data_IF_761132603432
#
_entry.id   IF_761132603432
#
_cell.length_a   1.000
_cell.length_b   1.000
_cell.length_c   1.000
_cell.angle_alpha   90.00
_cell.angle_beta   90.00
_cell.angle_gamma   90.00
#
_symmetry.space_group_name_H-M   'P 1'
#
loop_
_entity.id
_entity.type
_entity.pdbx_description
1 polymer ?
#
# COMPACT_ATOMS: atom_id res chain seq x y z
N UNK A 1 -5.93 6.85 4.10
CA UNK A 1 -5.96 5.78 4.55
C UNK A 1 -5.54 5.01 5.72
N UNK A 2 -4.08 5.06 5.20
CA UNK A 2 -3.10 5.10 6.68
C UNK A 2 -3.75 5.95 8.26
N UNK A 3 -3.83 4.71 9.12
CA UNK A 3 -4.31 5.04 10.83
C UNK A 3 -5.25 5.68 10.39
N UNK A 4 -6.50 5.31 9.53
CA UNK A 4 -7.96 5.86 9.98
C UNK A 4 -8.64 5.45 11.00
N UNK A 5 -8.31 4.21 11.13
CA UNK A 5 -9.17 3.58 12.79
C UNK A 5 -8.50 3.41 13.55
N UNK A 6 -7.18 4.47 13.79
CA UNK A 6 -6.22 4.07 14.74
C UNK A 6 -7.15 4.42 16.02
N UNK A 7 -7.20 3.73 17.11
CA UNK A 7 -7.90 3.67 18.15
C UNK A 7 -9.59 3.94 18.63
N UNK A 8 -10.15 3.59 17.60
CA UNK A 8 -11.38 3.39 17.30
C UNK A 8 -12.10 2.37 17.11
N UNK A 9 -13.49 2.01 18.09
CA UNK A 9 -14.24 1.18 18.09
C UNK A 9 -15.19 1.04 17.00
N UNK A 10 -15.45 0.33 16.00
CA UNK A 10 -16.41 0.52 14.90
C UNK A 10 -17.87 -0.67 15.51
N UNK A 11 -18.80 0.27 15.06
CA UNK A 11 -19.98 -0.55 15.00
C UNK A 11 -20.21 -1.89 14.68
N UNK A 12 -21.14 -2.90 14.48
CA UNK A 12 -21.24 -3.88 14.27
C UNK A 12 -21.95 -3.86 13.08
N UNK A 13 -23.00 -2.59 13.25
CA UNK A 13 -23.77 -2.50 11.90
C UNK A 13 -23.32 -1.36 11.21
N UNK A 14 -22.17 -0.88 11.22
CA UNK A 14 -21.42 0.17 10.10
C UNK A 14 -20.58 -0.90 9.28
N UNK A 15 -20.50 -1.99 9.33
CA UNK A 15 -19.64 -3.23 9.01
C UNK A 15 -20.76 -4.27 7.57
N UNK A 16 -20.41 -4.15 6.23
CA UNK A 16 -18.34 -3.80 6.01
C UNK A 16 -18.49 -2.85 5.23
N UNK A 17 -17.10 -2.70 5.92
CA UNK A 17 -16.40 -0.57 5.40
C UNK A 17 -15.75 -1.42 4.15
N UNK A 18 -16.08 -1.19 2.80
CA UNK A 18 -15.58 -0.78 1.54
C UNK A 18 -14.36 0.66 1.03
N UNK A 19 -13.15 0.29 1.48
CA UNK A 19 -12.47 1.71 1.36
C UNK A 19 -11.59 1.76 0.26
N UNK A 20 -11.18 2.44 -1.13
CA UNK A 20 -10.17 2.52 -1.64
C UNK A 20 -9.47 3.36 -1.78
N UNK A 21 -8.16 3.81 -2.28
CA UNK A 21 -7.18 4.15 -2.36
C UNK A 21 -6.05 4.63 -3.39
N UNK A 22 -6.22 5.87 -3.53
CA UNK A 22 -5.17 5.74 -4.49
C UNK A 22 -3.51 6.19 -4.02
N UNK A 23 -2.53 5.82 -4.08
CA UNK A 23 -1.05 6.61 -3.32
C UNK A 23 -0.03 6.02 -3.88
N UNK A 24 1.02 6.77 -4.11
CA UNK A 24 2.50 6.33 -4.12
C UNK A 24 2.53 5.53 -3.36
N UNK A 25 3.64 4.24 -3.32
CA UNK A 25 3.93 3.38 -2.71
C UNK A 25 5.76 3.18 -2.91
N UNK A 26 6.53 3.45 -1.89
CA UNK A 26 7.54 3.00 -1.52
C UNK A 26 8.06 2.23 -1.29
N UNK A 27 9.22 1.48 -1.42
CA UNK A 27 9.90 0.47 -1.43
C UNK A 27 11.05 -0.01 -1.70
N UNK A 28 12.13 -0.06 -0.79
CA UNK A 28 13.64 -0.26 -0.31
C UNK A 28 14.15 -1.17 -1.53
N UNK A 29 13.20 -2.04 -1.54
CA UNK A 29 14.19 -3.46 -2.61
C UNK A 29 14.90 -3.50 -2.46
N UNK A 30 15.50 -3.81 -0.89
CA UNK A 30 16.75 -4.53 -0.36
C UNK A 30 16.89 -5.97 -0.69
N UNK A 31 18.21 -6.14 -1.48
CA UNK A 31 18.55 -7.68 -1.39
C UNK A 31 17.90 -7.78 -3.22
N UNK A 32 17.46 -7.01 -3.89
CA UNK A 32 16.88 -7.33 -5.47
C UNK A 32 17.93 -6.45 -6.32
N UNK A 33 19.32 -6.45 -6.15
CA UNK A 33 20.56 -6.33 -7.25
C UNK A 33 20.30 -7.58 -8.25
N UNK A 34 20.88 -7.11 -9.92
CA UNK A 34 20.42 -7.89 -10.71
C UNK A 34 19.12 -8.14 -10.96
N UNK A 35 17.79 -8.53 -10.15
CA UNK A 35 16.32 -9.36 -10.07
C UNK A 35 15.02 -7.84 -11.18
N UNK A 36 15.23 -8.37 -12.46
CA UNK A 36 14.16 -7.54 -13.18
C UNK A 36 14.36 -6.13 -12.98
N UNK A 37 15.39 -5.62 -13.13
CA UNK A 37 16.28 -4.35 -12.83
C UNK A 37 15.87 -3.28 -14.27
N UNK A 38 15.19 -3.92 -15.53
CA UNK A 38 14.88 -3.69 -16.80
C UNK A 38 13.10 -3.36 -16.58
N UNK A 39 12.80 -2.00 -17.22
CA UNK A 39 11.39 -1.41 -16.68
C UNK A 39 10.90 -1.29 -16.03
N UNK A 40 9.43 -1.87 -15.48
CA UNK A 40 8.72 -0.77 -14.61
C UNK A 40 8.39 -1.55 -13.15
N UNK A 41 8.48 -3.20 -13.83
CA UNK A 41 8.12 -4.24 -13.06
C UNK A 41 8.82 -4.26 -11.01
N UNK A 42 9.64 -3.62 -11.15
CA UNK A 42 10.21 -3.13 -9.79
C UNK A 42 11.10 -2.21 -9.63
N UNK A 43 10.07 -1.39 -8.94
CA UNK A 43 10.70 0.33 -8.79
C UNK A 43 10.46 0.48 -7.38
N UNK A 44 11.34 1.59 -6.90
CA UNK A 44 11.45 2.01 -5.72
C UNK A 44 9.98 3.29 -5.16
N UNK A 45 9.74 3.46 -6.30
CA UNK A 45 8.03 4.29 -6.23
C UNK A 45 7.52 3.84 -7.65
N UNK A 46 6.30 3.32 -6.88
CA UNK A 46 5.20 3.42 -8.12
C UNK A 46 3.28 3.32 -7.48
N UNK A 47 2.41 3.58 -8.59
CA UNK A 47 1.25 3.98 -7.75
C UNK A 47 0.51 2.93 -7.80
N UNK A 48 -0.31 3.10 -6.48
CA UNK A 48 -1.67 1.86 -6.18
C UNK A 48 -2.72 2.53 -6.02
#
# INVERSE_FOLDING_TARGET
MIGKFIDSILDEESLPQTLTSYSPCFRKEVGAHGIEERGVYRIHQFEK
#
